data_IF_599593528525
#
_entry.id   IF_599593528525
#
_cell.length_a   1.000
_cell.length_b   1.000
_cell.length_c   1.000
_cell.angle_alpha   90.00
_cell.angle_beta   90.00
_cell.angle_gamma   90.00
#
_symmetry.space_group_name_H-M   'P 1'
#
loop_
_entity.id
_entity.type
_entity.pdbx_description
1 polymer ?
#
# COMPACT_ATOMS: atom_id res chain seq x y z
N UNK A 1 15.64 24.65 23.74
CA UNK A 1 15.23 23.49 22.76
C UNK A 1 16.23 22.35 23.14
N UNK A 2 15.80 21.52 24.10
CA UNK A 2 16.15 19.87 24.36
C UNK A 2 16.19 19.28 23.39
N UNK A 3 17.10 18.69 22.53
CA UNK A 3 17.16 17.40 21.76
C UNK A 3 16.80 16.33 22.51
N UNK A 4 15.71 15.66 22.21
CA UNK A 4 15.01 14.53 22.82
C UNK A 4 16.32 13.37 21.97
N UNK A 5 17.17 12.73 22.77
CA UNK A 5 18.01 11.32 22.01
C UNK A 5 16.69 10.70 21.11
N UNK A 6 17.35 10.46 20.02
CA UNK A 6 16.74 9.21 19.36
C UNK A 6 17.22 7.79 20.15
N UNK A 7 16.19 7.03 21.16
CA UNK A 7 16.83 5.65 21.15
C UNK A 7 16.72 4.70 20.40
N UNK A 8 17.63 4.13 20.46
CA UNK A 8 18.41 3.35 19.28
C UNK A 8 17.10 1.80 19.17
N UNK A 9 16.20 1.46 18.67
CA UNK A 9 15.15 0.74 19.16
C UNK A 9 15.43 -0.56 18.62
N UNK A 10 16.32 -0.73 17.08
CA UNK A 10 17.41 -1.61 16.70
C UNK A 10 17.48 -2.91 17.68
N UNK A 11 17.31 -3.00 19.28
CA UNK A 11 17.92 -3.57 19.77
C UNK A 11 16.87 -4.18 21.08
N UNK A 12 15.79 -3.82 20.41
CA UNK A 12 14.98 -4.10 21.59
C UNK A 12 14.07 -5.35 20.89
N UNK A 13 13.99 -6.33 21.46
CA UNK A 13 12.94 -7.91 21.49
C UNK A 13 12.14 -7.61 21.78
N UNK A 14 10.76 -7.75 20.94
CA UNK A 14 9.24 -7.43 21.52
C UNK A 14 8.64 -8.48 21.85
N UNK A 15 8.43 -9.27 22.15
CA UNK A 15 7.98 -10.61 22.28
C UNK A 15 6.38 -10.63 22.10
N UNK A 16 5.66 -9.69 22.07
CA UNK A 16 4.08 -9.37 21.54
C UNK A 16 4.18 -8.21 20.44
N UNK A 17 3.26 -8.59 19.52
CA UNK A 17 2.80 -7.54 18.39
C UNK A 17 2.55 -5.86 19.12
N UNK A 18 1.48 -6.27 19.75
CA UNK A 18 0.55 -5.30 20.14
C UNK A 18 1.44 -4.42 21.21
N UNK A 19 2.69 -4.94 21.93
CA UNK A 19 3.19 -3.66 22.88
C UNK A 19 4.40 -3.47 22.19
N UNK A 20 4.79 -3.93 20.89
CA UNK A 20 5.71 -3.12 19.83
C UNK A 20 4.87 -2.02 19.19
N UNK A 21 3.59 -2.11 18.53
CA UNK A 21 2.69 -1.25 18.12
C UNK A 21 2.48 0.09 18.98
N UNK A 22 1.83 -0.27 20.64
CA UNK A 22 1.85 0.84 21.19
C UNK A 22 2.86 1.51 21.28
N UNK A 23 4.43 1.08 21.73
CA UNK A 23 5.94 2.23 21.98
C UNK A 23 5.66 3.00 20.65
N UNK A 24 5.61 1.97 19.78
CA UNK A 24 5.45 3.11 17.91
C UNK A 24 5.36 4.29 17.91
N UNK A 25 3.50 3.92 18.15
CA UNK A 25 2.17 5.01 18.33
C UNK A 25 2.64 5.71 19.39
N UNK A 26 3.18 5.91 20.29
CA UNK A 26 3.38 6.63 21.60
C UNK A 26 4.53 7.47 21.43
N UNK A 27 5.53 7.33 20.49
CA UNK A 27 6.96 8.33 19.65
C UNK A 27 6.53 8.74 18.16
N UNK A 28 5.29 8.36 17.89
CA UNK A 28 4.79 9.33 16.48
C UNK A 28 4.60 10.98 16.78
N UNK A 29 4.70 11.40 15.68
CA UNK A 29 4.36 12.84 15.34
C UNK A 29 2.83 12.99 15.33
N UNK A 30 1.50 13.82 16.04
CA UNK A 30 0.32 13.54 15.70
C UNK A 30 0.29 14.16 14.40
N UNK A 31 -0.88 13.90 13.82
CA UNK A 31 -0.98 14.41 12.50
C UNK A 31 -1.14 16.08 12.16
N UNK A 32 -1.50 16.22 13.23
CA UNK A 32 -1.69 17.87 13.46
C UNK A 32 -0.39 18.64 13.28
N UNK A 33 1.09 18.07 13.51
CA UNK A 33 2.02 18.66 13.78
C UNK A 33 2.95 17.97 12.41
N UNK A 34 2.75 17.54 12.29
CA UNK A 34 2.98 16.47 10.54
C UNK A 34 2.40 17.82 8.91
N UNK A 35 3.21 18.87 9.42
CA UNK A 35 2.93 19.72 9.10
C UNK A 35 3.82 19.98 7.02
N UNK A 36 4.34 18.50 6.80
CA UNK A 36 4.97 18.79 5.62
C UNK A 36 4.23 17.53 5.24
N UNK A 37 3.57 17.54 4.19
CA UNK A 37 2.95 16.48 3.31
C UNK A 37 4.31 16.50 2.47
N UNK A 38 4.65 15.33 2.43
CA UNK A 38 5.67 14.80 1.35
C UNK A 38 5.40 15.40 -0.51
N UNK A 39 6.46 15.91 -0.52
CA UNK A 39 6.34 16.49 -1.93
C UNK A 39 5.94 15.20 -2.63
N UNK A 40 4.93 15.26 -3.58
CA UNK A 40 4.83 14.79 -4.73
C UNK A 40 6.12 14.65 -6.04
N UNK A 41 5.51 13.44 -6.50
CA UNK A 41 6.77 12.98 -7.39
C UNK A 41 6.57 13.52 -8.75
N UNK A 42 7.80 14.33 -9.46
CA UNK A 42 7.73 15.14 -10.66
C UNK A 42 8.98 14.51 -11.28
N UNK A 43 8.64 14.93 -12.73
CA UNK A 43 9.96 14.41 -13.46
C UNK A 43 9.98 13.32 -14.84
N UNK A 44 10.56 13.50 -15.16
CA UNK A 44 10.52 12.79 -16.67
C UNK A 44 10.84 11.09 -16.04
N UNK A 45 11.18 10.63 -15.51
CA UNK A 45 11.48 9.20 -15.03
C UNK A 45 10.03 9.05 -14.41
N UNK A 46 9.41 9.78 -13.47
CA UNK A 46 7.98 9.44 -13.38
C UNK A 46 6.80 9.52 -14.03
N UNK A 47 6.95 10.63 -15.08
CA UNK A 47 6.67 10.56 -16.23
C UNK A 47 6.41 9.11 -17.00
N UNK A 48 7.32 8.70 -17.45
CA UNK A 48 7.68 7.54 -17.86
C UNK A 48 7.23 6.07 -17.23
N UNK A 49 7.49 6.25 -16.10
CA UNK A 49 6.50 5.15 -15.85
C UNK A 49 5.21 5.02 -15.52
N UNK A 50 4.66 6.54 -15.00
CA UNK A 50 2.97 6.90 -15.54
C UNK A 50 2.39 5.87 -16.95
N UNK A 51 3.42 6.48 -17.50
CA UNK A 51 2.98 6.20 -19.31
C UNK A 51 3.39 4.28 -19.29
N UNK A 52 3.95 3.54 -18.85
CA UNK A 52 4.47 2.25 -19.13
C UNK A 52 3.65 1.97 -18.20
N UNK A 53 3.24 2.61 -16.85
CA UNK A 53 1.83 1.47 -16.51
C UNK A 53 0.62 1.98 -16.81
N UNK A 54 0.24 2.79 -17.66
CA UNK A 54 -1.26 2.64 -18.30
C UNK A 54 -1.09 1.66 -19.24
N UNK A 55 -0.16 1.33 -19.43
CA UNK A 55 -0.40 0.26 -20.93
C UNK A 55 -0.22 -1.05 -20.33
N UNK A 56 0.56 -1.10 -19.58
CA UNK A 56 0.14 -2.65 -19.16
C UNK A 56 -0.32 -3.15 -17.84
N UNK A 57 -0.96 -2.21 -16.97
CA UNK A 57 -1.48 -2.49 -15.91
C UNK A 57 -3.15 -3.11 -16.32
N UNK A 58 -3.30 -2.69 -17.41
CA UNK A 58 -4.94 -3.67 -18.00
C UNK A 58 -4.66 -5.15 -18.59
N UNK A 59 -3.05 -5.16 -18.65
CA UNK A 59 -3.18 -6.50 -19.00
C UNK A 59 -2.55 -8.05 -17.80
N UNK A 60 -2.11 -6.99 -16.80
CA UNK A 60 -2.27 -7.61 -15.61
C UNK A 60 -3.38 -8.05 -14.11
N UNK A 61 -4.47 -6.60 -14.58
CA UNK A 61 -5.39 -6.79 -13.94
C UNK A 61 -6.28 -7.54 -14.50
N UNK A 62 -6.95 -8.35 -15.45
CA UNK A 62 -7.73 -9.41 -15.65
C UNK A 62 -7.40 -10.12 -15.01
N UNK A 63 -6.18 -10.56 -14.84
CA UNK A 63 -5.66 -12.27 -13.89
C UNK A 63 -5.94 -12.23 -12.33
N UNK A 64 -6.17 -10.87 -11.95
CA UNK A 64 -6.63 -10.43 -10.42
C UNK A 64 -7.95 -9.97 -10.26
N UNK A 65 -9.31 -9.75 -10.91
CA UNK A 65 -10.30 -9.52 -11.51
C UNK A 65 -11.48 -9.65 -10.45
N UNK A 66 -11.69 -11.12 -10.22
CA UNK A 66 -12.43 -11.94 -9.29
C UNK A 66 -12.24 -11.57 -7.86
N UNK A 67 -10.85 -11.23 -7.36
CA UNK A 67 -10.41 -11.45 -6.24
C UNK A 67 -10.62 -9.56 -5.68
N UNK A 68 -10.49 -8.94 -7.12
CA UNK A 68 -10.70 -7.45 -6.53
C UNK A 68 -12.13 -7.02 -6.22
N UNK A 69 -12.55 -7.86 -7.52
CA UNK A 69 -14.03 -7.68 -6.61
C UNK A 69 -14.50 -8.20 -5.59
N UNK A 70 -14.36 -9.65 -5.41
CA UNK A 70 -14.27 -10.02 -3.99
C UNK A 70 -13.63 -9.23 -2.87
N UNK A 71 -12.65 -8.66 -2.70
CA UNK A 71 -11.99 -7.47 -1.72
C UNK A 71 -12.71 -6.22 -1.31
N UNK A 72 -12.92 -5.89 -2.70
CA UNK A 72 -13.65 -4.07 -3.03
C UNK A 72 -15.14 -4.00 -2.86
N UNK A 73 -15.97 -4.32 -3.66
CA UNK A 73 -17.37 -4.41 -3.60
C UNK A 73 -18.15 -4.53 -2.08
N UNK A 74 -17.51 -5.17 -1.34
CA UNK A 74 -18.06 -5.28 0.03
C UNK A 74 -17.48 -3.93 1.01
N UNK A 75 -16.85 -3.00 0.41
CA UNK A 75 -16.22 -1.98 0.94
C UNK A 75 -17.51 -0.60 1.32
N UNK A 76 -17.42 -0.25 2.40
CA UNK A 76 -18.63 0.86 2.28
C UNK A 76 -17.68 2.00 3.16
N UNK A 77 -18.67 3.01 3.12
CA UNK A 77 -18.09 4.38 3.97
C UNK A 77 -16.97 4.88 3.32
N UNK A 78 -16.14 5.55 4.49
CA UNK A 78 -14.70 6.20 3.55
C UNK A 78 -13.72 5.45 3.52
N UNK A 79 -13.57 5.24 2.13
CA UNK A 79 -12.33 3.86 1.17
C UNK A 79 -10.95 4.77 1.00
N UNK A 80 -9.73 4.93 1.72
CA UNK A 80 -8.50 5.40 1.05
C UNK A 80 -7.69 4.23 0.20
N UNK A 81 -7.28 4.60 -0.33
CA UNK A 81 -6.50 3.72 -1.45
C UNK A 81 -5.09 4.30 -1.96
N UNK A 82 -4.37 3.62 -1.60
CA UNK A 82 -3.04 4.04 -1.35
C UNK A 82 -2.24 3.66 -2.53
N UNK A 83 -1.47 4.83 -3.27
CA UNK A 83 -1.17 4.41 -4.80
C UNK A 83 -2.35 3.66 -6.11
N UNK A 84 -3.21 4.68 -5.93
CA UNK A 84 -4.13 4.11 -6.89
C UNK A 84 -3.81 4.13 -8.74
N UNK A 85 -2.51 4.42 -8.85
CA UNK A 85 -2.02 4.76 -9.91
C UNK A 85 -3.34 5.72 -11.05
N UNK A 86 -3.25 4.45 -12.05
CA UNK A 86 -4.45 4.63 -13.14
C UNK A 86 -6.28 4.55 -13.16
N UNK A 87 -6.11 4.40 -11.78
CA UNK A 87 -7.80 3.57 -11.06
C UNK A 87 -8.04 2.85 -11.39
N UNK A 88 -7.40 1.65 -11.92
CA UNK A 88 -8.13 -0.26 -12.16
C UNK A 88 -8.72 -0.31 -11.17
N UNK A 89 -9.09 -0.21 -10.01
CA UNK A 89 -9.81 -0.59 -9.13
C UNK A 89 -11.00 -0.03 -9.13
N UNK A 90 -10.82 1.60 -9.56
CA UNK A 90 -12.43 2.42 -9.24
C UNK A 90 -13.57 1.70 -9.79
N UNK A 91 -13.75 0.67 -10.95
CA UNK A 91 -14.60 -0.07 -11.17
C UNK A 91 -15.08 -1.06 -10.39
N UNK A 92 -14.37 -1.26 -9.52
CA UNK A 92 -14.58 -2.59 -8.24
C UNK A 92 -15.50 -1.99 -7.13
N UNK A 93 -15.41 -0.94 -6.90
CA UNK A 93 -16.22 -0.46 -5.58
C UNK A 93 -17.36 0.24 -5.57
N UNK A 94 -18.15 -0.52 -4.72
CA UNK A 94 -19.76 -0.19 -5.04
C UNK A 94 -19.79 1.75 -4.73
N UNK A 95 -20.94 2.20 -6.01
CA UNK A 95 -21.43 3.29 -5.71
C UNK A 95 -21.31 4.41 -4.62
N UNK A 96 -21.63 3.87 -3.53
CA UNK A 96 -21.91 4.59 -2.07
C UNK A 96 -20.29 4.71 -1.50
N UNK A 97 -19.64 4.39 -2.05
CA UNK A 97 -17.77 4.47 -1.55
C UNK A 97 -17.76 5.94 -1.58
N UNK A 98 -17.24 6.74 -0.56
CA UNK A 98 -17.03 8.02 -0.42
C UNK A 98 -14.99 7.82 -0.68
N UNK A 99 -14.34 7.86 -1.85
CA UNK A 99 -13.26 7.21 -2.31
C UNK A 99 -12.08 8.46 -1.89
N UNK A 100 -10.81 8.39 -1.27
CA UNK A 100 -9.49 8.94 -1.35
C UNK A 100 -8.75 8.25 -2.29
N UNK A 101 -7.74 8.64 -2.81
CA UNK A 101 -6.42 8.13 -2.99
C UNK A 101 -5.51 9.24 -2.92
N UNK A 102 -4.16 8.39 -1.99
CA UNK A 102 -2.92 8.78 -1.73
C UNK A 102 -2.11 8.75 -3.17
N UNK A 103 -1.97 9.72 -3.49
CA UNK A 103 -1.02 9.06 -5.27
C UNK A 103 0.40 10.16 -4.63
N UNK A 104 1.51 9.89 -4.67
CA UNK A 104 2.73 10.19 -4.90
C UNK A 104 3.20 10.92 -6.20
N UNK A 105 3.06 10.36 -7.00
CA UNK A 105 3.00 10.63 -8.44
C UNK A 105 2.38 10.82 -9.28
N UNK A 106 2.45 12.79 -9.42
CA UNK A 106 1.21 13.70 -10.00
C UNK A 106 1.17 12.74 -11.37
N UNK A 107 2.23 12.65 -12.17
CA UNK A 107 1.44 12.28 -13.57
C UNK A 107 0.48 10.78 -13.30
N UNK A 108 0.24 10.32 -11.85
CA UNK A 108 -1.00 9.64 -12.32
C UNK A 108 -2.30 9.94 -12.46
N UNK A 109 -2.47 11.45 -11.89
CA UNK A 109 -3.31 12.17 -11.81
C UNK A 109 -3.93 12.40 -13.00
N UNK A 110 -3.88 12.63 -14.51
CA UNK A 110 -4.39 12.36 -15.63
C UNK A 110 -5.07 11.09 -16.14
N UNK A 111 -4.83 10.14 -15.91
CA UNK A 111 -5.34 9.37 -16.05
C UNK A 111 -6.03 8.28 -15.14
N UNK A 112 -6.04 8.71 -13.86
CA UNK A 112 -7.05 8.44 -12.47
C UNK A 112 -8.06 9.35 -12.66
N UNK A 113 -8.17 10.85 -13.12
CA UNK A 113 -9.36 11.21 -13.45
C UNK A 113 -9.99 10.98 -14.51
N UNK A 114 -9.30 10.26 -15.41
CA UNK A 114 -10.03 9.79 -16.96
C UNK A 114 -10.44 8.83 -16.81
N UNK A 115 -10.14 8.02 -15.72
CA UNK A 115 -10.69 6.71 -15.07
C UNK A 115 -11.90 6.85 -14.53
N UNK A 116 -11.83 8.08 -13.82
CA UNK A 116 -13.48 8.65 -12.71
C UNK A 116 -14.08 8.89 -13.67
N UNK A 117 -13.87 9.64 -14.87
CA UNK A 117 -14.79 10.19 -16.26
C UNK A 117 -15.64 9.12 -16.86
N UNK A 118 -14.92 8.25 -17.00
CA UNK A 118 -15.18 7.45 -17.68
C UNK A 118 -16.55 6.28 -17.00
N UNK A 119 -15.93 6.03 -15.34
CA UNK A 119 -16.82 5.41 -14.82
C UNK A 119 -18.17 6.31 -13.99
N UNK A 120 -18.14 7.64 -13.98
CA UNK A 120 -19.03 8.74 -13.37
C UNK A 120 -18.60 8.73 -12.00
N UNK A 121 -17.83 8.53 -11.61
CA UNK A 121 -17.08 8.11 -9.90
C UNK A 121 -16.63 9.80 -9.97
N UNK A 122 -17.22 10.26 -8.57
CA UNK A 122 -16.91 11.20 -7.91
C UNK A 122 -15.47 10.83 -6.91
N UNK A 123 -14.28 11.33 -7.32
CA UNK A 123 -12.76 10.67 -6.67
C UNK A 123 -12.35 12.18 -5.59
N UNK A 124 -12.34 11.88 -4.89
CA UNK A 124 -10.98 12.69 -3.82
C UNK A 124 -9.13 12.25 -4.29
N UNK A 125 -8.37 13.04 -5.00
CA UNK A 125 -7.33 12.89 -4.81
C UNK A 125 -6.33 13.80 -4.15
N UNK A 126 -5.54 13.23 -3.00
CA UNK A 126 -4.49 13.87 -2.38
C UNK A 126 -3.03 13.40 -2.87
N UNK A 127 -2.15 14.46 -2.57
CA UNK A 127 -0.66 14.67 -3.05
C UNK A 127 -0.01 13.58 -1.49
N UNK A 128 0.54 12.56 -1.36
CA UNK A 128 1.00 12.27 -0.21
C UNK A 128 2.08 10.32 -0.31
N UNK A 129 2.55 9.88 0.95
CA UNK A 129 2.87 8.21 0.19
C UNK A 129 2.28 7.35 1.66
N UNK A 130 2.37 6.36 1.58
CA UNK A 130 2.04 5.09 2.10
C UNK A 130 2.49 5.46 3.75
N UNK A 131 3.64 5.88 3.46
CA UNK A 131 4.31 6.27 4.73
C UNK A 131 3.95 7.63 5.94
N UNK A 132 2.94 8.47 5.04
CA UNK A 132 2.75 9.92 5.72
C UNK A 132 1.35 9.99 5.57
N UNK A 133 0.37 9.28 5.73
CA UNK A 133 -1.13 9.42 4.60
C UNK A 133 -1.62 10.89 5.22
N UNK A 134 -2.21 11.87 4.38
CA UNK A 134 -2.38 13.17 4.98
C UNK A 134 -4.07 12.65 5.35
N UNK A 135 -4.34 12.64 6.29
CA UNK A 135 -5.65 12.29 6.69
C UNK A 135 -6.00 11.71 8.29
N UNK A 136 -6.23 12.34 9.14
CA UNK A 136 -6.57 12.29 10.64
C UNK A 136 -6.65 11.00 10.95
N UNK A 137 -6.36 10.60 12.31
CA UNK A 137 -6.57 9.48 12.85
C UNK A 137 -8.10 8.97 12.73
N UNK A 138 -8.37 7.49 12.98
CA UNK A 138 -9.93 7.17 12.62
C UNK A 138 -10.43 7.93 12.20
N UNK A 139 -9.84 7.83 10.69
CA UNK A 139 -11.20 8.60 9.43
C UNK A 139 -11.17 7.95 8.54
N UNK A 140 -10.73 6.30 8.28
CA UNK A 140 -11.17 5.62 7.08
C UNK A 140 -11.74 4.64 7.54
N UNK A 141 -12.95 3.93 6.95
CA UNK A 141 -13.42 2.67 7.14
C UNK A 141 -12.74 1.98 6.24
N UNK A 142 -11.99 1.56 5.21
CA UNK A 142 -11.14 0.55 5.02
C UNK A 142 -10.17 1.78 4.53
N UNK A 143 -9.01 1.13 4.33
CA UNK A 143 -7.83 1.28 3.55
C UNK A 143 -7.29 0.25 2.55
N UNK A 144 -7.06 0.55 1.24
CA UNK A 144 -6.90 -0.41 -0.05
C UNK A 144 -5.21 -0.34 -0.83
N UNK A 145 -4.51 -1.16 -0.40
CA UNK A 145 -2.92 -1.24 -0.99
C UNK A 145 -3.31 -2.18 -2.02
N UNK A 146 -3.19 -1.87 -3.75
CA UNK A 146 -2.63 -3.35 -4.94
C UNK A 146 -1.16 -3.33 -5.27
N UNK A 147 -0.57 -3.42 -5.43
CA UNK A 147 0.73 -3.64 -5.57
C UNK A 147 1.50 -2.54 -5.11
N UNK A 148 1.07 -1.74 -3.77
CA UNK A 148 1.77 -0.88 -3.39
C UNK A 148 3.05 -0.91 -2.24
N UNK A 149 2.82 -2.10 -1.15
CA UNK A 149 3.82 -1.85 -0.30
C UNK A 149 4.87 -2.48 -0.53
N UNK A 150 5.16 -3.14 -1.77
CA UNK A 150 6.25 -3.75 -2.82
C UNK A 150 7.58 -2.16 -2.93
N UNK A 151 6.99 -1.67 -3.01
CA UNK A 151 7.35 0.08 -3.83
C UNK A 151 7.81 1.00 -2.88
N UNK A 152 6.77 0.62 -1.38
CA UNK A 152 6.81 2.09 -0.07
C UNK A 152 8.71 1.89 0.06
N UNK A 153 8.78 3.01 0.84
CA UNK A 153 10.28 2.99 1.49
C UNK A 153 10.81 2.44 2.94
N UNK A 154 9.68 2.75 3.34
CA UNK A 154 9.19 1.72 4.28
C UNK A 154 8.13 1.23 4.81
N UNK A 155 8.26 -0.15 4.67
CA UNK A 155 7.07 -0.68 4.95
C UNK A 155 6.20 -0.85 6.19
N UNK A 156 6.78 -0.80 7.18
CA UNK A 156 6.61 -0.80 8.75
C UNK A 156 6.07 0.72 9.15
N UNK A 157 6.16 1.53 8.81
CA UNK A 157 6.04 3.05 8.56
C UNK A 157 4.56 3.27 8.01
N UNK A 158 4.55 2.36 6.77
CA UNK A 158 3.26 2.73 5.96
C UNK A 158 2.46 1.66 6.58
N UNK A 159 2.49 0.46 7.09
CA UNK A 159 1.80 -0.32 8.15
C UNK A 159 1.02 0.25 8.99
N UNK A 160 2.06 0.97 9.95
CA UNK A 160 1.97 1.71 10.75
C UNK A 160 0.84 3.22 10.87
N UNK A 161 0.69 3.73 9.49
CA UNK A 161 -0.27 4.81 9.30
C UNK A 161 -1.57 4.57 8.62
N UNK A 162 -1.59 2.88 8.25
CA UNK A 162 -2.71 1.98 7.43
C UNK A 162 -3.57 2.12 8.83
N UNK A 163 -3.09 1.31 9.96
CA UNK A 163 -3.35 1.74 11.10
C UNK A 163 -4.08 2.47 11.76
N UNK A 164 -3.30 4.11 12.07
CA UNK A 164 -3.68 4.67 12.09
C UNK A 164 -4.67 5.77 11.55
N UNK A 165 -4.65 5.60 10.16
CA UNK A 165 -5.80 6.22 9.73
C UNK A 165 -7.49 5.58 9.84
N UNK A 166 -7.22 4.29 10.31
CA UNK A 166 -8.63 3.04 9.92
C UNK A 166 -9.34 3.38 11.56
N UNK A 167 -10.34 3.72 11.30
CA UNK A 167 -11.37 3.34 12.66
C UNK A 167 -11.33 1.99 12.81
N UNK A 168 -11.93 1.98 14.50
CA UNK A 168 -11.73 1.00 15.08
C UNK A 168 -12.98 -0.26 14.73
N UNK A 169 -11.97 -1.54 14.25
CA UNK A 169 -12.89 -2.09 13.54
C UNK A 169 -13.15 -2.11 12.27
N UNK A 170 -11.77 -1.19 11.28
CA UNK A 170 -11.66 -0.96 10.02
C UNK A 170 -11.12 -1.61 9.39
N UNK A 171 -11.08 -2.12 8.13
CA UNK A 171 -10.41 -2.58 7.09
C UNK A 171 -9.16 -2.48 6.23
N UNK A 172 -7.87 -3.35 6.67
CA UNK A 172 -6.93 -3.10 5.35
C UNK A 172 -7.51 -4.28 4.48
N UNK A 173 -7.32 -3.75 3.48
CA UNK A 173 -7.67 -4.35 2.25
C UNK A 173 -6.26 -4.82 1.32
N UNK A 174 -5.75 -6.01 1.00
CA UNK A 174 -4.26 -5.67 -0.04
C UNK A 174 -4.62 -7.00 -1.22
N UNK A 175 -3.94 -6.09 -1.82
CA UNK A 175 -3.30 -7.80 -3.37
C UNK A 175 -1.44 -6.81 -3.67
N UNK A 176 -0.75 -8.29 -2.99
CA UNK A 176 0.95 -7.70 -3.13
C UNK A 176 1.52 -8.41 -3.56
N UNK A 177 2.57 -8.52 -4.38
CA UNK A 177 3.39 -9.46 -5.03
C UNK A 177 4.37 -9.63 -3.61
N UNK A 178 4.88 -10.72 -3.56
CA UNK A 178 5.83 -11.03 -2.46
C UNK A 178 7.03 -11.93 -2.57
N UNK A 179 7.55 -12.50 -1.65
CA UNK A 179 9.05 -12.79 -1.44
C UNK A 179 8.54 -14.25 -1.71
N UNK A 180 9.24 -15.28 -2.69
CA UNK A 180 8.80 -16.72 -2.76
C UNK A 180 9.51 -17.11 -1.25
N UNK A 181 9.04 -18.81 -0.87
CA UNK A 181 9.44 -19.47 -0.19
C UNK A 181 10.79 -19.40 0.39
N UNK A 182 11.32 -19.52 1.70
CA UNK A 182 12.50 -19.58 2.36
C UNK A 182 13.12 -20.74 2.02
N UNK A 183 14.22 -20.47 1.28
CA UNK A 183 15.12 -21.33 0.37
C UNK A 183 14.72 -22.18 -0.64
N UNK A 184 13.67 -21.55 -1.13
CA UNK A 184 13.26 -21.79 -2.82
C UNK A 184 14.12 -21.22 -4.04
N UNK A 185 14.74 -21.84 -4.78
CA UNK A 185 15.02 -21.37 -5.84
C UNK A 185 15.11 -20.49 -6.47
N UNK A 186 13.47 -19.78 -6.36
CA UNK A 186 12.76 -18.83 -6.83
C UNK A 186 13.26 -17.52 -5.98
N UNK A 187 13.24 -17.79 -4.72
CA UNK A 187 13.78 -16.58 -3.58
C UNK A 187 14.99 -16.49 -3.69
N UNK A 188 15.76 -17.08 -4.26
CA UNK A 188 17.31 -16.74 -4.85
C UNK A 188 17.22 -15.66 -5.62
N UNK A 189 16.36 -16.52 -7.14
CA UNK A 189 16.28 -15.56 -8.44
C UNK A 189 15.87 -14.13 -7.68
N UNK A 190 14.81 -14.02 -7.32
CA UNK A 190 14.28 -12.72 -6.77
C UNK A 190 15.21 -11.87 -5.93
N UNK A 191 16.10 -12.44 -4.83
CA UNK A 191 17.43 -11.90 -4.48
C UNK A 191 18.24 -10.96 -5.88
N UNK A 192 18.52 -12.29 -6.46
CA UNK A 192 19.61 -11.97 -7.40
C UNK A 192 19.42 -10.60 -8.44
N UNK A 193 18.12 -10.70 -8.46
CA UNK A 193 17.10 -9.48 -9.85
C UNK A 193 16.40 -8.58 -8.94
N UNK A 194 16.65 -8.17 -7.72
CA UNK A 194 16.11 -7.06 -6.88
C UNK A 194 16.52 -5.63 -7.04
N UNK A 195 17.79 -5.70 -7.53
CA UNK A 195 18.20 -5.04 -7.44
C UNK A 195 18.09 -3.73 -8.69
N UNK A 196 18.34 -4.92 -9.40
CA UNK A 196 18.44 -4.23 -10.96
C UNK A 196 16.59 -3.90 -10.88
N UNK A 197 15.42 -4.83 -10.60
CA UNK A 197 14.04 -4.83 -10.71
C UNK A 197 13.66 -3.16 -9.82
N UNK A 198 14.02 -2.96 -8.91
CA UNK A 198 13.67 -1.62 -8.37
C UNK A 198 14.38 -0.58 -8.92
N UNK A 199 15.34 -0.47 -10.07
CA UNK A 199 15.44 0.88 -10.54
C UNK A 199 14.48 0.90 -11.59
N UNK A 200 14.08 -0.35 -11.65
CA UNK A 200 12.92 -0.04 -13.21
C UNK A 200 11.74 0.38 -13.10
N UNK A 201 12.00 -0.71 -11.83
CA UNK A 201 9.95 -0.62 -11.48
C UNK A 201 9.17 0.01 -10.25
N UNK A 202 10.31 1.54 -10.31
CA UNK A 202 9.64 2.39 -9.07
C UNK A 202 10.05 1.76 -7.72
N UNK A 203 11.01 1.24 -7.12
CA UNK A 203 11.48 0.98 -6.24
C UNK A 203 10.26 -0.30 -5.40
N UNK A 204 10.14 -1.13 -6.17
CA UNK A 204 9.45 -2.06 -6.33
C UNK A 204 10.60 -3.33 -5.85
N UNK A 205 10.40 -4.58 -4.23
CA UNK A 205 10.58 -5.36 -4.25
C UNK A 205 10.37 -6.51 -3.89
N UNK A 206 10.65 -7.44 -5.33
CA UNK A 206 10.22 -8.70 -5.70
C UNK A 206 9.92 -9.40 -4.36
N UNK A 207 11.01 -9.15 -3.18
CA UNK A 207 11.57 -10.20 -2.33
C UNK A 207 11.19 -9.84 -0.91
N UNK A 208 9.59 -8.47 -0.78
CA UNK A 208 9.16 -8.24 0.06
C UNK A 208 8.59 -9.45 0.93
N UNK A 209 8.49 -9.64 2.53
CA UNK A 209 7.38 -10.61 2.79
C UNK A 209 6.44 -9.58 3.93
N UNK A 210 5.92 -8.96 2.85
CA UNK A 210 4.76 -8.06 3.13
C UNK A 210 3.44 -8.99 4.14
N UNK A 211 2.99 -10.35 3.84
CA UNK A 211 2.36 -11.14 4.57
C UNK A 211 2.79 -11.36 5.91
N UNK A 212 4.31 -11.57 6.59
CA UNK A 212 4.79 -11.34 7.44
C UNK A 212 4.46 -9.91 8.25
N UNK A 213 5.03 -9.11 7.55
CA UNK A 213 5.25 -7.27 7.83
C UNK A 213 3.57 -7.30 8.30
N UNK A 214 2.67 -7.99 7.90
CA UNK A 214 1.42 -7.15 8.01
C UNK A 214 0.76 -7.94 9.55
N UNK A 215 1.11 -9.24 9.51
CA UNK A 215 1.08 -10.09 10.90
C UNK A 215 1.49 -9.60 12.32
N UNK A 216 2.59 -8.85 11.89
CA UNK A 216 3.57 -8.08 13.26
C UNK A 216 3.35 -7.00 13.24
N UNK A 217 2.23 -6.30 12.43
CA UNK A 217 1.77 -4.71 12.65
C UNK A 217 0.94 -4.13 13.75
N UNK A 218 -0.04 -5.46 14.29
CA UNK A 218 -0.78 -5.44 15.50
C UNK A 218 -2.40 -4.94 14.92
N UNK A 219 -2.55 -5.66 13.43
CA UNK A 219 -4.08 -5.63 13.12
C UNK A 219 -4.81 -7.46 14.25
N UNK A 220 -5.70 -7.37 14.47
CA UNK A 220 -6.83 -7.97 15.37
C UNK A 220 -7.32 -9.33 14.45
N UNK A 221 -7.02 -9.39 13.07
CA UNK A 221 -7.56 -9.93 12.41
C UNK A 221 -7.16 -10.61 11.39
N UNK A 222 -6.13 -11.26 10.69
CA UNK A 222 -5.70 -10.77 9.26
C UNK A 222 -5.79 -12.22 8.47
N UNK A 223 -6.66 -11.99 7.51
CA UNK A 223 -7.13 -13.30 6.52
C UNK A 223 -5.95 -12.90 5.33
N UNK A 224 -5.04 -14.03 4.74
CA UNK A 224 -4.73 -14.11 3.93
C UNK A 224 -4.17 -15.33 3.14
N UNK A 225 -4.63 -15.14 1.84
CA UNK A 225 -4.64 -16.13 0.54
C UNK A 225 -3.17 -15.94 -0.22
N UNK A 226 -2.59 -16.67 -0.31
CA UNK A 226 -1.19 -17.25 -1.07
C UNK A 226 -1.55 -17.48 -2.77
N UNK A 227 -1.44 -16.89 -4.00
CA UNK A 227 -1.56 -17.81 -5.03
C UNK A 227 -0.16 -16.79 -5.89
N UNK A 228 -0.56 -17.95 -7.19
CA UNK A 228 0.28 -17.43 -8.21
C UNK A 228 0.17 -16.69 -9.42
N UNK A 229 0.83 -15.75 -9.96
CA UNK A 229 0.39 -15.13 -11.33
C UNK A 229 1.39 -15.60 -12.33
N UNK A 230 1.02 -15.84 -13.53
CA UNK A 230 2.04 -16.10 -14.84
C UNK A 230 3.41 -14.32 -14.91
N UNK A 231 3.66 -14.54 -13.81
CA UNK A 231 4.91 -13.01 -14.18
C UNK A 231 6.33 -13.72 -13.40
N UNK A 232 6.30 -14.93 -14.04
CA UNK A 232 7.98 -15.18 -13.86
C UNK A 232 8.32 -15.29 -12.57
N UNK A 233 9.54 -14.26 -12.58
CA UNK A 233 9.99 -14.28 -10.73
C UNK A 233 9.21 -13.37 -9.84
N UNK A 234 8.71 -12.76 -10.48
CA UNK A 234 7.12 -12.03 -9.70
C UNK A 234 5.75 -12.56 -9.44
N UNK A 235 5.68 -13.85 -9.55
CA UNK A 235 4.65 -15.06 -9.75
C UNK A 235 3.92 -14.61 -8.34
N UNK A 236 5.05 -15.20 -6.93
CA UNK A 236 4.17 -14.89 -5.55
C UNK A 236 3.48 -13.79 -5.27
N UNK A 237 2.49 -14.07 -5.07
CA UNK A 237 1.20 -12.99 -5.08
C UNK A 237 0.76 -13.83 -3.17
N UNK A 238 0.26 -12.28 -2.60
CA UNK A 238 -1.12 -12.31 -1.67
C UNK A 238 -1.84 -11.01 -1.61
N UNK A 239 -3.08 -11.81 -1.47
CA UNK A 239 -4.30 -11.10 -1.42
C UNK A 239 -5.11 -11.39 -0.14
N UNK A 240 -5.77 -10.09 0.51
CA UNK A 240 -6.61 -10.19 2.04
C UNK A 240 -7.20 -9.54 2.61
N UNK A 241 -7.34 -9.42 3.86
CA UNK A 241 -7.56 -8.35 4.79
C UNK A 241 -7.13 -8.97 6.05
N UNK A 242 -7.14 -7.43 6.71
CA UNK A 242 -6.56 -7.66 7.96
C UNK A 242 -7.37 -6.53 8.62
N UNK A 243 -7.68 -6.83 10.15
CA UNK A 243 -8.74 -5.52 11.05
C UNK A 243 -8.35 -4.69 11.81
N UNK A 244 -8.13 -3.50 12.19
CA UNK A 244 -7.88 -2.77 13.31
C UNK A 244 -8.59 -3.30 14.45
#
# INVERSE_FOLDING_TARGET
MRSVPLLNLRTRQFTDPHQWYNVRMQERIPFEQQQTIPPRRYGPRYRLYAWLISRWAAGIDHLIVDRKRALLEPLRGTVVEIGPGTGANLAHYSPDVCWIGIEPNSHMDDYLYEESGRLRREIEVRGGSAEAIPLPDESADAVVATMVLCSVGNQEDALLEILRVLKPGGSFVFIEHVAADKGSRLLHIQNVLNPGWRLFADGCNINRRTGDAIRQTGFSDVHIERFQMPQGFASPHIAGYAKK
#
